data_IF_725326244792
#
_entry.id   IF_725326244792
#
_cell.length_a   1.000
_cell.length_b   1.000
_cell.length_c   1.000
_cell.angle_alpha   90.00
_cell.angle_beta   90.00
_cell.angle_gamma   90.00
#
_symmetry.space_group_name_H-M   'P 1'
#
loop_
_entity.id
_entity.type
_entity.pdbx_description
1 polymer ?
#
# COMPACT_ATOMS: atom_id res chain seq x y z
N UNK A 1 -23.94 21.56 29.17
CA UNK A 1 -24.17 21.95 27.57
C UNK A 1 -22.84 21.44 26.58
N UNK A 2 -23.75 21.55 25.42
CA UNK A 2 -22.57 21.41 24.63
C UNK A 2 -22.66 22.65 23.36
N UNK A 3 -22.22 23.10 22.85
CA UNK A 3 -21.83 24.75 21.91
C UNK A 3 -21.77 23.86 20.56
N UNK A 4 -22.94 24.00 19.85
CA UNK A 4 -23.42 23.69 18.35
C UNK A 4 -22.30 24.33 17.50
N UNK A 5 -21.87 23.80 16.43
CA UNK A 5 -20.67 24.36 15.06
C UNK A 5 -21.86 25.48 15.11
N UNK A 6 -23.03 25.23 14.70
CA UNK A 6 -24.31 26.81 13.79
C UNK A 6 -24.03 27.61 15.31
N UNK A 7 -24.14 27.32 16.62
CA UNK A 7 -24.08 28.24 17.24
C UNK A 7 -22.89 29.05 17.43
N UNK A 8 -21.81 28.36 17.59
CA UNK A 8 -20.22 28.66 17.14
C UNK A 8 -19.94 30.22 15.69
N UNK A 9 -20.48 29.64 15.43
CA UNK A 9 -20.43 30.20 13.36
C UNK A 9 -20.77 31.92 14.22
N UNK A 10 -22.54 31.35 14.37
CA UNK A 10 -23.21 32.90 15.02
C UNK A 10 -22.73 33.46 16.10
N UNK A 11 -21.73 32.89 16.85
CA UNK A 11 -21.13 33.96 17.59
C UNK A 11 -20.02 34.62 17.40
N UNK A 12 -19.50 33.80 16.12
CA UNK A 12 -18.46 34.35 15.83
C UNK A 12 -18.39 35.58 14.41
N UNK A 13 -19.86 35.37 13.78
CA UNK A 13 -20.70 36.31 13.33
C UNK A 13 -20.70 38.01 13.65
N UNK A 14 -20.94 37.70 15.17
CA UNK A 14 -21.32 38.67 16.19
C UNK A 14 -20.49 39.99 15.95
N UNK A 15 -18.92 39.41 15.34
CA UNK A 15 -17.94 40.75 15.40
C UNK A 15 -17.91 41.52 14.02
N UNK A 16 -18.29 41.08 13.04
CA UNK A 16 -18.88 41.55 11.71
C UNK A 16 -20.36 42.06 12.06
N UNK A 17 -21.21 41.54 12.34
CA UNK A 17 -22.42 42.50 12.34
C UNK A 17 -22.44 43.80 13.82
N UNK A 18 -21.36 43.82 14.72
CA UNK A 18 -21.48 44.52 15.46
C UNK A 18 -20.56 45.55 15.30
N UNK A 19 -19.36 45.23 14.83
CA UNK A 19 -17.77 46.04 14.42
C UNK A 19 -17.11 45.59 15.81
N UNK A 20 -15.72 45.97 16.08
CA UNK A 20 -14.87 45.96 16.83
C UNK A 20 -14.94 46.52 17.91
N UNK A 21 -15.22 46.04 19.04
CA UNK A 21 -15.15 46.74 20.32
C UNK A 21 -16.71 46.84 20.65
N UNK A 22 -17.82 46.24 20.18
CA UNK A 22 -18.99 45.99 20.66
C UNK A 22 -19.20 45.27 22.01
N UNK A 23 -19.93 45.38 22.76
CA UNK A 23 -20.00 44.41 23.75
C UNK A 23 -21.34 43.05 23.27
N UNK A 24 -21.05 41.89 23.37
CA UNK A 24 -21.80 40.85 23.38
C UNK A 24 -22.27 40.35 24.83
N UNK A 25 -23.27 39.71 24.99
CA UNK A 25 -23.78 39.43 26.22
C UNK A 25 -24.09 38.22 25.77
N UNK A 26 -22.99 36.73 26.64
CA UNK A 26 -23.43 35.70 26.33
C UNK A 26 -23.78 35.12 27.53
N UNK A 27 -25.10 33.90 27.32
CA UNK A 27 -25.71 33.47 29.01
C UNK A 27 -24.02 32.75 29.42
N UNK A 28 -23.96 32.60 31.01
CA UNK A 28 -22.74 32.25 31.95
C UNK A 28 -22.45 31.03 31.07
N UNK A 29 -23.43 30.14 30.79
CA UNK A 29 -22.97 28.31 30.56
C UNK A 29 -22.35 28.50 29.03
N UNK A 30 -22.58 29.52 28.38
CA UNK A 30 -22.23 29.30 27.00
C UNK A 30 -20.72 30.38 27.51
N UNK A 31 -20.44 30.98 27.92
CA UNK A 31 -19.38 31.77 28.33
C UNK A 31 -18.44 30.49 29.23
N UNK A 32 -18.45 29.40 29.75
CA UNK A 32 -18.05 28.28 30.69
C UNK A 32 -17.41 27.59 29.71
N UNK A 33 -18.36 27.31 28.84
CA UNK A 33 -17.65 26.27 27.97
C UNK A 33 -17.25 26.89 26.94
N UNK A 34 -17.25 28.29 26.31
CA UNK A 34 -16.29 28.12 25.83
C UNK A 34 -14.89 28.48 26.44
N UNK A 35 -14.65 28.69 27.17
CA UNK A 35 -13.51 28.90 28.47
C UNK A 35 -12.87 27.92 28.15
N UNK A 36 -13.89 26.31 28.61
CA UNK A 36 -13.02 25.33 28.87
C UNK A 36 -12.47 25.08 27.51
N UNK A 37 -13.22 25.19 26.36
CA UNK A 37 -13.28 24.82 24.65
C UNK A 37 -11.46 25.52 24.40
N UNK A 38 -11.61 26.84 24.87
CA UNK A 38 -10.39 27.67 24.37
C UNK A 38 -9.19 26.77 24.98
N UNK A 39 -9.64 27.01 26.94
CA UNK A 39 -8.26 26.55 27.91
C UNK A 39 -7.45 25.33 27.38
N UNK A 40 -8.30 24.33 26.87
CA UNK A 40 -8.04 22.75 26.28
C UNK A 40 -7.10 23.04 24.59
N UNK A 41 -7.97 24.09 24.12
CA UNK A 41 -7.14 24.27 22.97
C UNK A 41 -5.16 24.78 23.30
N UNK A 42 -5.60 25.81 23.86
CA UNK A 42 -4.76 26.41 24.02
C UNK A 42 -3.39 25.74 24.95
N UNK A 43 -3.59 24.45 25.84
CA UNK A 43 -2.67 23.56 26.45
C UNK A 43 -2.17 22.56 24.89
N UNK A 44 -3.28 22.04 24.58
CA UNK A 44 -3.01 21.25 23.26
C UNK A 44 -2.00 22.18 22.05
N UNK A 45 -2.17 23.04 21.84
CA UNK A 45 -1.23 24.23 20.93
C UNK A 45 0.18 23.80 21.62
N UNK A 46 -0.02 24.51 23.39
CA UNK A 46 1.22 24.61 23.96
C UNK A 46 2.18 23.43 23.41
N UNK A 47 1.68 22.13 23.91
CA UNK A 47 2.15 20.98 23.86
C UNK A 47 3.35 21.07 22.70
N UNK A 48 2.05 21.13 21.60
CA UNK A 48 2.77 20.64 20.20
C UNK A 48 3.77 21.70 19.66
N UNK A 49 4.03 23.05 20.34
CA UNK A 49 4.72 23.54 20.38
C UNK A 49 6.17 23.20 20.51
N UNK A 50 6.01 22.99 21.96
CA UNK A 50 7.53 22.41 22.66
C UNK A 50 8.04 21.10 22.29
N UNK A 51 6.99 20.67 21.61
CA UNK A 51 7.14 19.13 20.67
C UNK A 51 7.73 19.50 19.64
N UNK A 52 7.64 20.55 18.65
CA UNK A 52 8.02 20.74 17.43
C UNK A 52 9.71 21.20 17.60
N UNK A 53 9.38 22.58 18.35
CA UNK A 53 10.84 22.76 19.03
C UNK A 53 11.77 21.93 19.63
N UNK A 54 11.74 21.08 20.33
CA UNK A 54 12.38 20.06 20.81
C UNK A 54 12.88 19.01 19.85
N UNK A 55 11.95 19.00 19.06
CA UNK A 55 12.30 17.68 17.23
C UNK A 55 13.28 18.51 16.58
N UNK A 56 12.85 19.25 16.10
CA UNK A 56 14.12 20.48 15.74
C UNK A 56 15.21 20.51 16.57
N UNK A 57 15.13 20.42 17.19
CA UNK A 57 16.53 20.98 18.51
C UNK A 57 17.63 19.59 18.17
N UNK A 58 16.62 18.56 18.60
CA UNK A 58 17.24 17.09 18.53
C UNK A 58 17.81 16.33 17.08
N UNK A 59 16.88 16.50 16.39
CA UNK A 59 16.65 15.98 14.99
C UNK A 59 17.23 16.59 13.91
N UNK A 60 17.25 17.65 13.99
CA UNK A 60 17.46 18.91 12.75
C UNK A 60 16.48 19.06 11.64
N UNK A 61 17.17 19.49 10.96
CA UNK A 61 16.17 19.81 9.44
C UNK A 61 16.01 18.33 8.62
N UNK A 62 14.91 17.36 8.99
CA UNK A 62 14.77 15.89 8.51
C UNK A 62 13.04 16.00 8.06
N UNK A 63 13.14 15.43 7.14
CA UNK A 63 11.66 15.31 6.39
C UNK A 63 10.38 14.48 7.38
N UNK A 64 9.51 14.20 6.47
CA UNK A 64 8.23 13.98 7.56
C UNK A 64 8.32 12.49 7.53
N UNK A 65 9.59 11.30 6.40
CA UNK A 65 9.17 10.08 6.32
C UNK A 65 9.71 9.32 7.51
N UNK A 66 10.73 9.99 8.49
CA UNK A 66 11.47 9.17 9.28
C UNK A 66 10.34 9.17 10.77
N UNK A 67 9.52 10.20 10.73
CA UNK A 67 8.36 10.08 11.94
C UNK A 67 6.95 9.07 11.31
N UNK A 68 6.74 8.85 10.26
CA UNK A 68 6.32 8.23 9.64
C UNK A 68 6.15 6.60 9.94
N UNK A 69 7.80 6.15 9.55
CA UNK A 69 7.83 4.88 9.26
C UNK A 69 8.20 4.62 10.98
N UNK A 70 8.55 5.40 12.26
CA UNK A 70 8.00 5.40 13.56
C UNK A 70 6.86 5.33 14.11
N UNK A 71 5.67 5.77 13.43
CA UNK A 71 4.38 5.91 13.66
C UNK A 71 3.77 4.41 12.94
N UNK A 72 4.03 3.86 12.31
CA UNK A 72 4.22 2.46 12.50
C UNK A 72 3.86 1.60 13.26
N UNK A 73 5.37 1.80 13.90
CA UNK A 73 5.97 0.81 15.10
C UNK A 73 4.95 1.24 16.53
N UNK A 74 4.63 2.80 16.27
CA UNK A 74 3.65 3.14 17.73
C UNK A 74 2.53 2.55 17.52
N UNK A 75 2.01 2.25 16.35
CA UNK A 75 0.61 2.00 16.14
C UNK A 75 0.31 0.29 16.41
N UNK A 76 1.56 -0.15 16.27
CA UNK A 76 1.83 -1.82 16.65
C UNK A 76 1.55 -1.51 18.06
N UNK A 77 3.12 -0.87 18.97
CA UNK A 77 2.86 -1.06 20.35
C UNK A 77 1.20 -0.73 21.21
N UNK A 78 0.86 0.60 20.59
CA UNK A 78 -0.79 0.68 20.86
C UNK A 78 -1.66 -0.55 20.36
N UNK A 79 -1.50 -0.78 19.79
CA UNK A 79 -2.58 -1.93 19.27
C UNK A 79 -2.40 -3.41 20.18
N UNK A 80 -1.07 -3.68 20.91
CA UNK A 80 -0.55 -4.50 22.17
C UNK A 80 -1.03 -4.35 23.09
N UNK A 81 -1.17 -2.81 23.63
CA UNK A 81 -1.23 -2.19 25.53
C UNK A 81 -2.21 -0.89 24.83
N UNK A 82 -3.56 -1.06 24.48
CA UNK A 82 -4.30 -0.28 24.03
C UNK A 82 -4.64 0.51 25.53
N UNK A 83 -4.72 0.15 26.70
CA UNK A 83 -5.34 0.90 27.93
C UNK A 83 -3.47 1.46 28.25
N UNK A 84 -2.38 0.94 27.62
CA UNK A 84 -1.31 2.26 27.68
C UNK A 84 -1.57 3.89 27.01
N UNK A 85 -1.25 5.00 27.64
CA UNK A 85 -2.10 6.21 27.06
C UNK A 85 -0.49 6.54 26.46
N UNK A 86 0.60 6.30 26.92
CA UNK A 86 1.98 6.55 26.63
C UNK A 86 1.68 6.51 24.98
N UNK A 87 1.27 5.05 24.49
CA UNK A 87 1.68 4.57 23.30
C UNK A 87 0.77 5.28 22.32
N UNK A 88 -0.06 6.30 23.31
CA UNK A 88 -1.25 6.66 21.92
C UNK A 88 -0.92 8.22 22.07
N UNK A 89 0.06 8.98 22.95
CA UNK A 89 0.94 10.38 22.74
C UNK A 89 1.80 10.01 21.92
N UNK A 90 2.52 8.97 21.24
CA UNK A 90 3.72 9.09 20.72
C UNK A 90 3.57 9.05 19.26
N UNK A 91 2.21 8.28 18.97
CA UNK A 91 1.35 8.49 18.01
C UNK A 91 1.10 9.92 17.86
N UNK A 92 0.09 10.47 18.60
CA UNK A 92 0.03 11.48 18.35
C UNK A 92 1.07 13.01 18.29
N UNK A 93 2.10 12.37 19.11
CA UNK A 93 3.39 13.39 18.02
C UNK A 93 4.15 13.35 17.23
N UNK A 94 4.00 11.74 16.48
CA UNK A 94 5.05 11.81 15.48
C UNK A 94 3.85 12.13 14.54
N UNK A 95 2.52 12.23 14.63
CA UNK A 95 1.67 12.49 12.83
C UNK A 95 1.82 14.02 13.21
N UNK A 96 1.82 14.74 14.38
CA UNK A 96 2.07 15.94 14.24
C UNK A 96 3.13 16.45 13.78
N UNK A 97 4.47 15.71 13.40
CA UNK A 97 5.90 15.78 13.41
C UNK A 97 5.90 15.60 11.80
N UNK A 98 5.61 14.89 11.55
CA UNK A 98 5.20 14.75 10.19
C UNK A 98 4.07 15.30 9.30
N UNK A 99 3.44 16.01 10.15
CA UNK A 99 2.16 16.82 9.14
C UNK A 99 2.81 18.41 9.19
N UNK A 100 3.61 18.76 10.22
CA UNK A 100 4.27 20.09 10.17
C UNK A 100 5.64 19.79 9.22
N UNK A 101 6.47 18.81 8.93
CA UNK A 101 7.83 18.46 8.10
C UNK A 101 7.06 18.55 7.14
N UNK A 102 5.84 18.02 6.69
CA UNK A 102 5.64 17.72 5.48
C UNK A 102 5.17 19.61 4.89
N UNK A 103 4.71 20.34 5.71
CA UNK A 103 4.07 21.89 5.70
C UNK A 103 2.87 21.94 5.54
N UNK A 104 2.37 20.89 5.96
CA UNK A 104 0.78 20.74 6.38
C UNK A 104 -0.09 21.57 7.05
N UNK A 105 -0.64 22.00 6.96
CA UNK A 105 -1.12 23.17 7.97
C UNK A 105 -2.38 22.08 8.28
N UNK A 106 -3.10 22.77 9.54
CA UNK A 106 -4.75 22.51 10.38
C UNK A 106 -5.45 22.51 9.84
N UNK A 107 -5.58 23.47 8.77
CA UNK A 107 -6.71 23.83 7.77
C UNK A 107 -7.01 23.21 6.46
N UNK A 108 -5.91 22.91 6.16
CA UNK A 108 -5.35 21.77 4.85
C UNK A 108 -5.49 20.23 4.91
N UNK A 109 -4.93 19.85 6.19
CA UNK A 109 -5.03 18.26 6.76
C UNK A 109 -7.43 18.24 7.33
N UNK A 110 -7.64 19.29 7.89
CA UNK A 110 -8.90 19.12 8.27
C UNK A 110 -10.02 19.26 6.85
N UNK A 111 -9.48 20.40 5.90
CA UNK A 111 -10.49 20.19 4.82
C UNK A 111 -10.62 18.44 4.22
N UNK A 112 -8.83 18.12 4.36
CA UNK A 112 -9.06 16.88 3.36
C UNK A 112 -9.61 15.80 4.49
N UNK A 113 -10.00 15.63 6.12
CA UNK A 113 -10.35 14.82 6.56
C UNK A 113 -11.90 14.94 6.32
N UNK A 114 -12.33 16.41 6.24
CA UNK A 114 -13.67 16.67 5.86
C UNK A 114 -13.82 15.78 4.45
N UNK A 115 -13.75 15.72 3.32
CA UNK A 115 -13.71 14.88 2.06
C UNK A 115 -13.44 13.53 2.40
N UNK A 116 -12.63 13.18 2.60
CA UNK A 116 -12.09 12.20 2.57
C UNK A 116 -13.25 11.13 3.54
N UNK A 117 -13.75 11.79 4.47
CA UNK A 117 -15.05 11.62 5.52
C UNK A 117 -16.57 10.83 4.50
N UNK A 118 -16.41 12.12 3.46
CA UNK A 118 -17.46 11.68 2.94
C UNK A 118 -17.53 10.55 1.71
N UNK A 119 -16.44 10.78 1.46
CA UNK A 119 -15.40 9.24 0.42
C UNK A 119 -16.00 7.71 1.14
N UNK A 120 -15.24 8.08 2.66
CA UNK A 120 -15.32 6.52 3.12
C UNK A 120 -16.95 6.71 3.61
N UNK A 121 -18.04 7.26 4.03
CA UNK A 121 -19.29 6.93 3.95
C UNK A 121 -20.01 6.64 2.92
N UNK A 122 -20.02 6.68 1.40
CA UNK A 122 -20.17 6.50 0.43
C UNK A 122 -19.46 5.16 0.01
N UNK A 123 -18.79 4.42 0.72
CA UNK A 123 -18.54 2.94 0.07
C UNK A 123 -19.23 2.07 0.58
N UNK A 124 -18.73 0.48 0.26
CA UNK A 124 -19.20 -0.31 0.69
C UNK A 124 -18.13 -1.19 1.96
N UNK A 125 -18.62 -1.49 2.83
CA UNK A 125 -17.33 -1.74 3.99
C UNK A 125 -18.25 -3.56 4.28
N UNK A 126 -16.97 -4.24 4.48
CA UNK A 126 -17.43 -5.90 4.74
C UNK A 126 -18.22 -5.47 6.56
N UNK A 127 -18.33 -6.96 7.33
CA UNK A 127 -18.98 -7.09 8.41
C UNK A 127 -17.97 -6.68 9.20
N UNK A 128 -18.05 -5.82 10.47
CA UNK A 128 -17.86 -6.37 11.70
C UNK A 128 -16.61 -7.49 12.07
N UNK A 129 -15.51 -7.54 11.98
CA UNK A 129 -14.64 -8.04 12.56
C UNK A 129 -13.59 -7.55 13.77
N UNK A 130 -13.89 -7.89 14.68
CA UNK A 130 -13.12 -7.03 16.08
C UNK A 130 -11.20 -7.89 15.84
N UNK A 131 -10.43 -6.55 16.36
CA UNK A 131 -8.83 -6.92 16.12
C UNK A 131 -8.28 -6.99 15.29
N UNK A 132 -9.14 -6.63 14.04
CA UNK A 132 -8.86 -6.94 12.15
C UNK A 132 -9.06 -5.39 11.14
N UNK A 133 -7.87 -5.13 10.50
CA UNK A 133 -8.30 -3.79 9.61
C UNK A 133 -9.11 -4.25 8.58
N UNK A 134 -10.23 -3.45 8.50
CA UNK A 134 -11.35 -3.54 7.36
C UNK A 134 -10.99 -2.21 6.29
N UNK A 135 -11.28 -3.10 4.83
CA UNK A 135 -10.66 -1.76 4.20
C UNK A 135 -11.89 -2.28 3.21
N UNK A 136 -12.59 -0.95 2.64
CA UNK A 136 -13.62 -1.07 1.63
C UNK A 136 -13.76 -1.93 0.61
N UNK A 137 -14.37 -2.12 0.14
CA UNK A 137 -14.77 -3.23 -0.72
C UNK A 137 -14.66 -2.16 -2.31
N UNK A 138 -13.36 -2.99 -2.93
CA UNK A 138 -12.78 -2.45 -4.36
C UNK A 138 -14.07 -2.95 -5.44
N UNK A 139 -14.43 -2.82 -6.40
CA UNK A 139 -14.50 -3.62 -7.41
C UNK A 139 -13.45 -3.98 -8.33
N UNK A 140 -13.62 -5.22 -8.23
CA UNK A 140 -12.48 -5.92 -8.76
C UNK A 140 -12.21 -5.49 -10.64
N UNK A 141 -11.17 -4.35 -10.92
CA UNK A 141 -11.19 -4.15 -12.43
C UNK A 141 -11.63 -5.64 -12.87
N UNK A 142 -12.39 -5.73 -14.24
CA UNK A 142 -12.44 -6.65 -15.40
C UNK A 142 -11.16 -7.51 -15.42
N UNK A 143 -10.99 -8.37 -15.13
CA UNK A 143 -9.58 -9.14 -15.49
C UNK A 143 -8.84 -8.14 -17.04
N UNK A 144 -8.24 -7.56 -17.17
CA UNK A 144 -6.92 -7.40 -18.40
C UNK A 144 -6.75 -8.75 -19.10
N UNK A 145 -7.56 -9.68 -19.68
CA UNK A 145 -6.98 -10.66 -20.46
C UNK A 145 -7.61 -10.64 -21.87
N UNK A 146 -6.42 -11.12 -22.36
CA UNK A 146 -6.54 -10.83 -24.45
C UNK A 146 -7.71 -11.69 -24.52
N UNK A 147 -8.09 -11.34 -26.47
CA UNK A 147 -9.47 -12.03 -26.22
C UNK A 147 -9.13 -13.45 -26.66
N UNK A 148 -9.62 -14.16 -26.81
CA UNK A 148 -9.74 -15.56 -27.58
C UNK A 148 -9.57 -15.36 -28.60
N UNK A 149 -8.70 -16.35 -29.33
CA UNK A 149 -8.44 -16.77 -31.01
C UNK A 149 -9.15 -17.93 -31.08
N UNK A 150 -9.54 -17.21 -32.71
CA UNK A 150 -9.74 -18.12 -33.19
C UNK A 150 -8.50 -19.23 -34.15
N UNK A 151 -8.91 -20.01 -35.05
CA UNK A 151 -7.77 -21.25 -35.75
C UNK A 151 -7.43 -19.99 -37.09
N UNK A 152 -8.36 -19.46 -37.30
CA UNK A 152 -7.44 -18.37 -38.45
C UNK A 152 -6.77 -17.10 -37.90
N UNK A 153 -6.42 -16.69 -36.65
CA UNK A 153 -5.90 -16.01 -36.49
C UNK A 153 -4.59 -16.33 -35.57
N UNK A 154 -4.78 -17.51 -35.01
CA UNK A 154 -3.53 -18.38 -34.75
C UNK A 154 -2.28 -18.43 -36.37
N UNK A 155 -3.19 -18.96 -37.16
CA UNK A 155 -2.80 -18.82 -38.33
C UNK A 155 -1.99 -18.01 -38.79
N UNK A 156 -2.48 -16.84 -39.05
CA UNK A 156 -1.97 -15.43 -39.34
C UNK A 156 -0.98 -14.83 -38.60
N UNK A 157 -1.22 -15.34 -37.32
CA UNK A 157 0.24 -14.72 -36.33
C UNK A 157 1.30 -15.72 -36.90
N UNK A 158 1.77 -17.30 -37.23
CA UNK A 158 2.03 -17.46 -37.41
C UNK A 158 2.73 -17.70 -38.97
N UNK A 159 2.38 -16.64 -39.58
CA UNK A 159 2.83 -16.50 -40.85
C UNK A 159 4.44 -16.24 -41.28
N UNK A 160 5.55 -16.09 -40.53
CA UNK A 160 6.73 -16.37 -39.98
C UNK A 160 7.33 -17.35 -40.34
N UNK A 161 6.91 -18.71 -40.00
CA UNK A 161 7.19 -19.86 -40.08
C UNK A 161 6.37 -21.14 -41.03
N UNK A 162 6.77 -21.91 -41.33
CA UNK A 162 6.32 -22.56 -42.33
C UNK A 162 4.80 -23.60 -41.86
N UNK A 163 3.43 -23.77 -42.50
CA UNK A 163 2.67 -24.32 -41.90
C UNK A 163 2.77 -25.48 -41.83
N UNK A 164 2.55 -26.31 -40.70
CA UNK A 164 1.90 -27.45 -40.30
C UNK A 164 0.38 -27.32 -39.51
N UNK A 165 -0.58 -28.16 -39.83
CA UNK A 165 -2.04 -28.05 -39.26
C UNK A 165 -2.20 -28.33 -37.88
N UNK A 166 -1.28 -29.10 -37.39
CA UNK A 166 -1.05 -29.77 -36.17
C UNK A 166 -0.60 -28.26 -35.48
N UNK A 167 -0.13 -27.55 -35.41
CA UNK A 167 0.69 -26.46 -34.71
C UNK A 167 -0.25 -25.64 -34.48
N UNK A 168 -0.89 -24.99 -35.60
CA UNK A 168 -1.89 -23.80 -35.24
C UNK A 168 -2.98 -24.42 -34.24
N UNK A 169 -3.11 -25.31 -34.26
CA UNK A 169 -4.72 -25.92 -33.35
C UNK A 169 -3.86 -26.19 -31.93
N UNK A 170 -2.70 -26.54 -32.08
CA UNK A 170 -2.61 -26.66 -30.72
C UNK A 170 -1.80 -24.91 -29.95
N UNK A 171 -1.28 -24.33 -30.84
CA UNK A 171 -1.04 -22.67 -30.24
C UNK A 171 -2.23 -22.19 -30.07
N UNK A 172 -3.68 -22.45 -30.79
CA UNK A 172 -4.89 -21.65 -30.23
C UNK A 172 -5.82 -22.31 -28.59
N UNK A 173 -5.21 -23.42 -28.99
CA UNK A 173 -5.82 -24.57 -28.05
C UNK A 173 -4.92 -24.09 -26.30
N UNK A 174 -3.63 -23.71 -26.71
CA UNK A 174 -3.00 -23.02 -25.58
C UNK A 174 -2.93 -22.02 -25.48
N UNK A 175 -3.48 -21.21 -26.37
CA UNK A 175 -3.63 -20.02 -26.11
C UNK A 175 -5.22 -19.78 -25.26
N UNK A 176 -6.18 -20.80 -25.81
CA UNK A 176 -7.08 -20.30 -24.85
C UNK A 176 -7.30 -21.14 -23.37
N UNK A 177 -6.39 -21.76 -23.59
CA UNK A 177 -5.97 -22.96 -22.22
C UNK A 177 -5.45 -21.35 -21.21
N UNK A 178 -4.86 -21.24 -21.60
CA UNK A 178 -4.00 -20.01 -20.58
C UNK A 178 -5.04 -18.56 -20.26
N UNK A 179 -5.77 -18.83 -21.12
CA UNK A 179 -6.32 -17.53 -21.09
C UNK A 179 -7.97 -17.77 -20.67
N UNK A 180 -8.25 -19.00 -20.29
CA UNK A 180 -9.23 -19.90 -19.12
C UNK A 180 -8.22 -20.22 -18.15
N UNK A 181 -7.44 -20.35 -17.94
CA UNK A 181 -6.48 -20.08 -16.59
C UNK A 181 -6.45 -18.36 -15.94
N UNK A 182 -6.29 -17.76 -16.75
CA UNK A 182 -6.13 -16.21 -16.43
C UNK A 182 -7.28 -15.73 -15.92
N UNK A 183 -8.98 -16.13 -16.23
CA UNK A 183 -10.24 -15.98 -16.13
C UNK A 183 -10.13 -16.70 -14.88
N UNK A 184 -9.94 -18.35 -14.66
CA UNK A 184 -10.66 -19.21 -13.36
C UNK A 184 -9.75 -18.29 -12.29
N UNK A 185 -8.40 -17.78 -12.36
CA UNK A 185 -7.22 -17.32 -11.59
C UNK A 185 -7.61 -16.20 -10.86
N UNK A 186 -8.08 -15.74 -9.96
CA UNK A 186 -8.27 -14.42 -9.27
C UNK A 186 -7.59 -13.79 -8.93
N UNK A 187 -6.58 -13.63 -9.93
CA UNK A 187 -5.21 -12.67 -10.03
C UNK A 187 -5.13 -11.53 -9.47
N UNK A 188 -4.34 -11.58 -7.86
CA UNK A 188 -4.50 -10.33 -7.44
C UNK A 188 -3.35 -9.36 -8.22
N UNK A 189 -3.49 -8.02 -8.48
CA UNK A 189 -2.91 -6.83 -9.27
C UNK A 189 -1.22 -6.86 -8.06
N UNK A 190 -0.52 -7.59 -8.87
CA UNK A 190 1.02 -7.26 -8.08
C UNK A 190 1.46 -5.97 -8.34
N UNK A 191 0.71 -4.89 -9.05
CA UNK A 191 1.44 -3.42 -9.42
C UNK A 191 1.61 -2.83 -7.90
N UNK A 192 1.04 -3.14 -7.17
CA UNK A 192 1.01 -2.28 -5.98
C UNK A 192 1.73 -2.80 -4.63
N UNK A 193 2.44 -2.18 -4.48
CA UNK A 193 3.79 -2.70 -3.17
C UNK A 193 2.48 -2.67 -2.04
N UNK A 194 2.95 -4.03 -1.18
CA UNK A 194 1.95 -4.20 -0.27
C UNK A 194 3.65 -4.03 0.55
N UNK A 195 3.55 -3.17 1.43
CA UNK A 195 4.43 -2.50 2.62
C UNK A 195 3.29 -2.30 3.78
N UNK A 196 4.01 -3.21 5.40
CA UNK A 196 5.28 -3.53 5.42
C UNK A 196 4.99 -5.70 5.68
N UNK A 197 4.70 -6.54 4.61
CA UNK A 197 4.24 -7.59 4.47
C UNK A 197 5.50 -8.67 3.56
N UNK A 198 6.36 -7.15 3.18
CA UNK A 198 7.34 -8.23 2.68
C UNK A 198 8.20 -9.18 3.28
N UNK A 199 8.56 -9.03 3.93
CA UNK A 199 9.29 -10.08 5.13
C UNK A 199 8.28 -11.36 5.68
N UNK A 200 6.74 -11.42 5.94
CA UNK A 200 5.80 -12.34 6.27
C UNK A 200 5.87 -12.93 4.98
N UNK A 201 5.41 -12.30 3.88
CA UNK A 201 4.79 -13.20 2.29
C UNK A 201 6.72 -13.82 1.88
N UNK A 202 7.82 -13.47 1.85
CA UNK A 202 8.85 -14.41 1.22
C UNK A 202 9.04 -15.06 2.30
N UNK A 203 8.85 -14.99 4.04
CA UNK A 203 8.79 -15.90 4.59
C UNK A 203 8.23 -17.33 4.38
N UNK A 204 6.52 -16.63 3.86
CA UNK A 204 5.98 -18.27 3.27
C UNK A 204 6.12 -18.71 2.21
N UNK A 205 6.39 -17.60 1.12
CA UNK A 205 6.69 -18.18 0.04
C UNK A 205 8.42 -19.59 -0.13
N UNK A 206 9.18 -18.64 0.81
CA UNK A 206 10.13 -20.00 1.27
C UNK A 206 9.73 -21.24 1.51
N UNK A 207 9.08 -20.72 2.68
CA UNK A 207 8.40 -22.47 3.12
C UNK A 207 7.68 -23.08 2.28
N UNK A 208 6.94 -22.40 1.57
CA UNK A 208 6.35 -23.51 0.38
C UNK A 208 7.13 -23.43 -1.06
N UNK A 209 8.70 -23.41 -0.72
CA UNK A 209 9.25 -23.93 -1.72
C UNK A 209 9.82 -23.19 -3.04
N UNK A 210 9.08 -21.91 -3.13
CA UNK A 210 9.32 -21.03 -4.38
C UNK A 210 10.31 -19.97 -3.92
N UNK A 211 11.09 -19.81 -5.04
CA UNK A 211 12.67 -19.76 -5.17
C UNK A 211 12.34 -17.96 -5.93
N UNK A 212 12.99 -17.04 -5.15
CA UNK A 212 12.74 -15.51 -5.66
C UNK A 212 13.98 -15.83 -6.46
N UNK A 213 14.07 -15.02 -8.33
CA UNK A 213 14.38 -15.05 -9.07
C UNK A 213 14.17 -13.64 -9.63
N UNK A 214 15.77 -12.96 -9.85
CA UNK A 214 15.59 -11.39 -9.82
C UNK A 214 15.21 -11.08 -11.46
N UNK A 215 14.56 -10.22 -11.44
CA UNK A 215 13.85 -9.69 -12.91
C UNK A 215 14.92 -9.69 -14.37
N UNK A 216 15.75 -9.34 -13.97
CA UNK A 216 17.01 -9.51 -15.04
C UNK A 216 17.98 -10.92 -14.36
N UNK A 217 18.59 -11.46 -15.31
CA UNK A 217 19.33 -12.80 -14.86
C UNK A 217 20.86 -12.48 -14.68
N UNK A 218 21.32 -13.38 -12.96
CA UNK A 218 22.54 -12.51 -13.35
C UNK A 218 24.11 -13.10 -13.97
N UNK A 219 24.98 -12.78 -13.59
CA UNK A 219 26.01 -13.43 -14.96
C UNK A 219 26.06 -15.06 -14.54
N UNK A 220 25.91 -15.41 -12.88
CA UNK A 220 25.96 -17.26 -12.43
C UNK A 220 24.84 -17.39 -12.77
N UNK A 221 23.69 -16.99 -13.25
CA UNK A 221 22.96 -17.49 -13.76
C UNK A 221 22.80 -17.58 -15.37
N UNK A 222 23.21 -16.86 -15.98
CA UNK A 222 23.48 -16.83 -17.12
C UNK A 222 24.77 -18.01 -17.34
N UNK A 223 25.86 -18.33 -16.34
CA UNK A 223 26.61 -19.40 -16.40
C UNK A 223 26.01 -20.25 -16.21
N UNK A 224 25.31 -20.64 -15.18
CA UNK A 224 24.31 -21.83 -15.16
C UNK A 224 24.01 -22.03 -16.25
N UNK A 225 23.04 -21.42 -16.86
CA UNK A 225 22.14 -21.66 -18.12
C UNK A 225 23.20 -22.28 -19.52
N UNK A 226 24.48 -21.45 -19.62
CA UNK A 226 25.51 -21.67 -20.47
C UNK A 226 26.30 -23.38 -20.76
N UNK A 227 26.03 -23.89 -18.81
CA UNK A 227 27.21 -24.99 -18.76
C UNK A 227 26.30 -25.91 -18.76
N UNK A 228 24.99 -25.78 -18.78
CA UNK A 228 24.17 -26.66 -18.57
C UNK A 228 24.29 -28.39 -19.45
N UNK A 229 23.72 -29.40 -19.44
CA UNK A 229 22.98 -30.58 -20.60
C UNK A 229 21.90 -30.30 -20.90
N UNK A 230 21.63 -29.21 -21.38
CA UNK A 230 20.48 -28.87 -22.35
C UNK A 230 20.10 -29.66 -23.68
N UNK A 231 21.33 -30.22 -24.79
CA UNK A 231 20.90 -30.58 -25.83
C UNK A 231 21.38 -31.70 -25.68
N UNK A 232 20.12 -32.86 -26.15
CA UNK A 232 19.84 -33.95 -26.79
C UNK A 232 20.12 -33.97 -28.20
N UNK A 233 20.98 -35.27 -28.41
CA UNK A 233 21.70 -35.69 -30.01
C UNK A 233 20.35 -36.90 -30.24
N UNK A 234 19.71 -36.64 -31.19
CA UNK A 234 18.64 -37.93 -31.72
C UNK A 234 19.97 -38.86 -32.73
N UNK A 235 19.55 -39.92 -32.90
CA UNK A 235 20.12 -40.76 -33.40
C UNK A 235 20.36 -40.62 -34.80
N UNK A 236 19.61 -39.98 -35.27
CA UNK A 236 19.22 -39.00 -36.89
C UNK A 236 20.12 -37.81 -36.82
N UNK A 237 21.11 -37.90 -36.69
CA UNK A 237 21.80 -36.46 -36.45
C UNK A 237 21.17 -35.19 -35.79
N UNK A 238 19.68 -35.06 -35.79
CA UNK A 238 18.58 -33.64 -35.04
C UNK A 238 19.36 -33.49 -33.58
N UNK A 239 18.56 -32.48 -32.81
CA UNK A 239 19.66 -32.01 -31.83
C UNK A 239 18.43 -31.12 -31.26
N UNK A 240 17.57 -31.68 -30.16
CA UNK A 240 16.76 -31.15 -29.13
C UNK A 240 17.42 -30.22 -27.63
N UNK A 241 16.85 -28.80 -27.82
CA UNK A 241 17.32 -27.93 -26.60
C UNK A 241 15.77 -28.44 -25.49
N UNK A 242 16.39 -28.72 -24.32
CA UNK A 242 15.41 -29.11 -23.23
C UNK A 242 15.95 -27.83 -22.77
N UNK A 243 14.92 -26.53 -22.98
CA UNK A 243 14.39 -25.33 -22.10
C UNK A 243 14.32 -25.25 -20.81
N UNK A 244 13.62 -26.77 -20.68
CA UNK A 244 13.28 -26.94 -18.78
C UNK A 244 14.67 -26.96 -18.40
N UNK A 245 15.49 -27.54 -18.57
CA UNK A 245 16.64 -27.74 -18.48
C UNK A 245 17.75 -26.78 -17.73
N UNK A 246 18.16 -25.59 -18.71
CA UNK A 246 18.43 -24.54 -18.87
C UNK A 246 17.62 -23.29 -17.71
N UNK A 247 16.26 -23.81 -18.00
CA UNK A 247 15.46 -23.11 -16.66
C UNK A 247 15.77 -23.21 -15.58
N UNK A 248 15.87 -24.53 -15.32
CA UNK A 248 16.24 -25.29 -13.90
C UNK A 248 17.72 -24.82 -13.08
N UNK A 249 18.43 -24.90 -13.82
CA UNK A 249 19.75 -24.49 -14.11
C UNK A 249 20.11 -22.81 -13.80
N UNK A 250 19.54 -22.20 -14.66
CA UNK A 250 18.88 -20.79 -13.60
C UNK A 250 18.67 -20.23 -12.74
N UNK A 251 17.52 -21.36 -12.30
CA UNK A 251 16.67 -21.20 -11.04
C UNK A 251 17.31 -21.49 -9.69
N UNK A 252 18.31 -22.56 -9.98
CA UNK A 252 19.29 -23.31 -9.23
C UNK A 252 20.43 -22.22 -8.55
N UNK A 253 20.83 -21.64 -9.95
CA UNK A 253 21.70 -20.48 -9.53
C UNK A 253 21.08 -19.25 -9.23
N UNK A 254 20.12 -18.90 -9.08
CA UNK A 254 19.54 -17.94 -8.69
C UNK A 254 20.05 -17.57 -7.23
N UNK A 255 20.19 -16.06 -6.65
CA UNK A 255 20.62 -15.70 -5.42
C UNK A 255 19.77 -16.13 -4.68
N UNK A 256 20.51 -16.48 -3.84
CA UNK A 256 19.43 -17.36 -2.42
C UNK A 256 19.33 -16.03 -1.11
N UNK A 257 18.27 -15.52 -1.18
CA UNK A 257 18.06 -14.23 0.48
C UNK A 257 19.06 -15.25 1.71
N UNK A 258 20.07 -14.21 1.99
CA UNK A 258 20.71 -14.58 3.10
C UNK A 258 19.94 -15.16 4.28
N UNK A 259 19.85 -16.14 4.70
CA UNK A 259 19.18 -17.11 5.72
C UNK A 259 20.54 -17.12 7.20
N UNK A 260 19.98 -16.64 7.82
CA UNK A 260 21.17 -16.81 9.38
C UNK A 260 21.74 -17.47 9.42
N UNK A 261 23.02 -17.17 9.25
CA UNK A 261 23.89 -18.74 9.93
C UNK A 261 24.20 -17.86 11.21
N UNK A 262 23.94 -18.11 12.05
CA UNK A 262 23.42 -17.82 13.45
C UNK A 262 22.40 -17.02 13.90
#
# INVERSE_FOLDING_TARGET
MVLTKERLLKIQSWSETYGPGSNVVLPAEEAEELARIATALLERERIRREHAEWSDKTFGDVGPVGPLKHLSKEALEAAAEPDDLSEWADMQFLLWDAQRRAGISDGEITAAMIEKLEINKSRQWPEPKDGEPRLHIKEQPAPIVPDAISTRQAISKMEECEPCDSINVAYKYGWNACRAAMLQDNQRDLSQPVDPQVAKYERIMIQAGWVMVPVEPTDEMIAAAMNCEDVLFNSDESFCVQFREIYCAMVTAAPKPEGNSK
#
